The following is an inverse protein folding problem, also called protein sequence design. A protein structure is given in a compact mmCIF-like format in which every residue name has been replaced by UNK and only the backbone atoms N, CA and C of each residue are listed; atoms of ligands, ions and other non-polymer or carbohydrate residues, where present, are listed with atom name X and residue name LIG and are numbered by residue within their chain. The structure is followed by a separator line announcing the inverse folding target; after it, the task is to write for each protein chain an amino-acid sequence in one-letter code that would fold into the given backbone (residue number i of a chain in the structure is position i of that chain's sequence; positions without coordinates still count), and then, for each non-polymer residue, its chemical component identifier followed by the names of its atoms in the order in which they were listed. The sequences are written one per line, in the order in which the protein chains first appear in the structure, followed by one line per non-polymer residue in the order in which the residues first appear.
data_IF_101340300342
#
_entry.id   IF_101340300342
#
_cell.length_a   1.000
_cell.length_b   1.000
_cell.length_c   1.000
_cell.angle_alpha   90.00
_cell.angle_beta   90.00
_cell.angle_gamma   90.00
#
_symmetry.space_group_name_H-M   'P 1'
#
loop_
_entity.id
_entity.type
_entity.pdbx_description
1 polymer ?
#
# COMPACT_ATOMS: atom_id res chain seq x y z
N UNK A 1 -3.46 -29.58 -2.12
CA UNK A 1 -2.53 -28.97 -2.02
C UNK A 1 -2.47 -27.58 -1.77
N UNK A 2 -2.17 -26.82 -0.76
CA UNK A 2 -2.07 -25.67 0.09
C UNK A 2 -0.52 -25.00 -1.11
N UNK A 3 -1.11 -23.61 -2.13
CA UNK A 3 0.30 -23.48 -2.85
C UNK A 3 0.15 -22.12 -2.00
N UNK A 4 1.59 -22.28 -1.26
CA UNK A 4 2.03 -20.91 -0.46
C UNK A 4 2.62 -20.24 -1.63
N UNK A 5 1.86 -19.50 -2.00
CA UNK A 5 2.57 -17.84 -2.66
C UNK A 5 3.38 -16.82 -1.56
N UNK A 6 4.80 -17.50 -1.43
CA UNK A 6 5.42 -16.53 -0.86
C UNK A 6 5.11 -15.17 -1.29
N UNK A 7 4.51 -13.99 -0.87
CA UNK A 7 4.43 -13.38 -1.40
C UNK A 7 5.39 -12.24 -0.52
N UNK A 8 6.71 -12.74 -1.03
CA UNK A 8 7.76 -11.46 -0.03
C UNK A 8 7.47 -10.37 -0.27
N UNK A 9 6.60 -9.98 0.12
CA UNK A 9 6.39 -8.34 0.49
C UNK A 9 6.78 -7.96 1.66
N UNK A 10 8.38 -7.88 1.37
CA UNK A 10 9.29 -7.42 2.03
C UNK A 10 9.35 -5.99 2.50
N UNK A 11 8.68 -5.64 3.91
CA UNK A 11 8.14 -4.72 4.26
C UNK A 11 9.89 -4.53 5.37
N UNK A 12 10.66 -4.28 4.35
CA UNK A 12 12.04 -3.66 4.70
C UNK A 12 11.66 -2.77 6.01
N UNK A 13 11.32 -2.46 6.95
CA UNK A 13 11.49 -1.82 7.68
C UNK A 13 12.87 -2.62 8.66
N UNK A 14 13.53 -1.39 8.76
CA UNK A 14 14.93 -1.70 9.63
C UNK A 14 15.96 -2.81 9.23
N UNK A 15 16.91 -2.31 8.11
CA UNK A 15 18.16 -2.83 8.08
C UNK A 15 19.06 -1.96 9.10
N UNK A 16 19.20 -2.20 9.93
CA UNK A 16 20.45 -0.56 10.54
C UNK A 16 21.36 -0.88 9.95
N UNK A 17 21.44 -0.35 8.85
CA UNK A 17 23.33 0.03 7.95
C UNK A 17 23.41 1.88 8.46
N UNK A 18 24.00 1.66 9.87
CA UNK A 18 24.79 3.00 10.10
C UNK A 18 26.21 3.37 9.18
N UNK A 19 25.82 3.39 7.59
CA UNK A 19 26.13 4.30 6.95
C UNK A 19 26.54 5.86 7.71
N UNK A 20 27.41 6.60 8.04
CA UNK A 20 27.50 7.78 7.98
C UNK A 20 27.76 8.22 6.20
N UNK A 21 26.88 8.56 5.52
CA UNK A 21 26.86 9.26 4.52
C UNK A 21 25.90 10.10 4.57
N UNK A 22 26.51 11.13 4.10
CA UNK A 22 26.46 12.65 3.75
C UNK A 22 24.78 13.18 3.74
N UNK A 23 24.44 13.66 4.50
CA UNK A 23 22.52 13.70 4.66
C UNK A 23 22.51 14.65 3.27
N UNK A 24 22.18 14.39 2.18
CA UNK A 24 21.23 14.78 1.18
C UNK A 24 19.75 15.24 1.52
N UNK A 25 19.89 16.31 2.18
CA UNK A 25 18.42 16.77 2.56
C UNK A 25 17.13 16.42 1.65
N UNK A 26 16.38 15.18 2.09
CA UNK A 26 15.88 14.61 1.04
C UNK A 26 14.81 15.76 0.75
N UNK A 27 14.86 16.58 -0.40
CA UNK A 27 14.02 17.90 -0.70
C UNK A 27 12.52 16.78 -0.78
N UNK A 28 11.09 17.55 0.37
CA UNK A 28 10.08 17.48 0.72
C UNK A 28 9.20 16.80 -0.83
N UNK A 29 8.89 15.90 -1.60
CA UNK A 29 8.69 15.50 -2.62
C UNK A 29 6.98 16.53 -2.93
N UNK A 30 7.23 17.02 -3.90
CA UNK A 30 5.32 18.09 -4.12
C UNK A 30 4.42 16.74 -4.21
N UNK A 31 3.86 17.36 -3.84
CA UNK A 31 2.28 16.53 -4.00
C UNK A 31 2.62 15.95 -5.08
N UNK A 32 2.32 14.55 -5.32
CA UNK A 32 2.26 13.77 -6.47
C UNK A 32 0.96 12.92 -6.92
N UNK A 33 0.67 13.02 -7.95
CA UNK A 33 -0.74 12.43 -8.69
C UNK A 33 -0.70 11.08 -9.88
N UNK A 34 -0.67 9.92 -9.11
CA UNK A 34 -0.30 8.26 -10.16
C UNK A 34 -2.04 8.39 -10.32
N UNK A 35 -2.34 7.81 -11.81
CA UNK A 35 -3.03 7.12 -12.30
C UNK A 35 -2.72 5.57 -12.81
N UNK A 36 -4.12 4.43 -12.60
CA UNK A 36 -3.74 3.26 -12.98
C UNK A 36 -5.13 2.88 -13.17
N UNK A 37 -5.02 1.47 -13.84
CA UNK A 37 -5.86 0.34 -14.02
C UNK A 37 -6.11 -0.64 -13.26
N UNK A 38 -6.96 -0.56 -12.07
CA UNK A 38 -6.81 -1.51 -11.64
C UNK A 38 -7.74 -3.02 -12.11
N UNK A 39 -7.30 -3.72 -11.79
CA UNK A 39 -7.31 -5.39 -12.51
C UNK A 39 -8.05 -6.50 -11.28
N UNK A 40 -9.18 -6.68 -11.22
CA UNK A 40 -9.57 -7.33 -10.02
C UNK A 40 -9.27 -9.64 -10.96
N UNK A 41 -8.27 -9.93 -11.01
CA UNK A 41 -8.25 -11.24 -11.65
C UNK A 41 -9.04 -12.45 -11.49
N UNK A 42 -9.38 -13.36 -12.25
CA UNK A 42 -10.55 -14.18 -11.82
C UNK A 42 -10.31 -15.44 -10.87
N UNK A 43 -11.57 -15.55 -9.84
CA UNK A 43 -11.28 -16.29 -8.62
C UNK A 43 -11.09 -15.02 -7.43
N UNK A 44 -10.77 -14.16 -7.66
CA UNK A 44 -10.29 -12.90 -6.18
C UNK A 44 -11.29 -12.90 -5.64
N UNK A 45 -12.31 -13.96 -5.28
CA UNK A 45 -13.46 -13.55 -4.01
C UNK A 45 -14.73 -13.72 -5.26
N UNK A 46 -15.83 -14.16 -4.33
CA UNK A 46 -17.43 -14.50 -4.68
C UNK A 46 -17.75 -13.68 -5.51
N UNK A 47 -17.46 -12.81 -6.51
CA UNK A 47 -18.70 -12.66 -7.78
C UNK A 47 -19.65 -11.70 -7.04
N UNK A 48 -18.93 -10.31 -7.41
CA UNK A 48 -19.75 -9.37 -8.08
C UNK A 48 -19.23 -8.18 -8.85
N UNK A 49 -18.11 -8.38 -9.25
CA UNK A 49 -17.77 -8.02 -10.63
C UNK A 49 -17.38 -8.90 -11.12
N UNK A 50 -17.78 -9.70 -12.49
CA UNK A 50 -17.67 -10.72 -13.15
C UNK A 50 -15.93 -10.44 -13.12
N UNK A 51 -15.39 -11.85 -13.76
CA UNK A 51 -13.99 -12.07 -13.67
C UNK A 51 -13.93 -11.34 -14.96
N UNK A 52 -12.54 -10.56 -14.79
CA UNK A 52 -11.78 -9.60 -15.25
C UNK A 52 -12.75 -8.12 -15.34
N UNK A 53 -13.00 -7.65 -13.81
CA UNK A 53 -13.36 -6.54 -13.37
C UNK A 53 -12.36 -5.35 -13.58
N UNK A 54 -11.97 -4.32 -13.86
CA UNK A 54 -11.73 -3.07 -14.65
C UNK A 54 -12.08 -2.03 -14.01
N UNK A 55 -11.46 -1.21 -13.40
CA UNK A 55 -11.99 0.62 -13.04
C UNK A 55 -10.47 1.25 -12.71
N UNK A 56 -10.50 2.35 -13.16
CA UNK A 56 -9.33 3.25 -13.48
C UNK A 56 -9.33 3.94 -11.75
N UNK A 57 -8.05 3.81 -11.32
CA UNK A 57 -7.91 4.85 -9.80
C UNK A 57 -6.80 5.91 -10.08
N UNK A 58 -7.19 6.57 -8.80
CA UNK A 58 -6.30 7.89 -8.79
C UNK A 58 -5.94 7.69 -7.55
N UNK A 59 -4.22 7.75 -7.61
CA UNK A 59 -4.22 7.50 -6.10
C UNK A 59 -3.10 9.26 -5.96
N UNK A 60 -3.48 9.50 -4.71
CA UNK A 60 -2.96 11.25 -4.59
C UNK A 60 -2.18 11.00 -3.31
N UNK A 61 -0.67 11.46 -3.57
CA UNK A 61 0.23 11.71 -2.75
C UNK A 61 0.23 13.37 -2.10
N UNK A 62 0.17 13.19 -0.86
CA UNK A 62 0.10 14.78 -0.21
C UNK A 62 1.68 14.83 0.21
N UNK A 63 2.11 14.16 0.78
CA UNK A 63 3.08 13.99 1.74
C UNK A 63 3.61 12.65 2.14
N UNK A 64 5.02 12.13 1.81
CA UNK A 64 5.62 10.99 2.56
C UNK A 64 5.34 10.79 3.73
N UNK A 65 5.70 9.75 4.38
CA UNK A 65 5.67 9.43 5.51
C UNK A 65 7.34 9.93 6.01
N UNK A 66 7.61 10.72 7.23
CA UNK A 66 9.07 10.75 7.58
C UNK A 66 9.79 9.98 8.36
N UNK A 67 10.74 8.95 8.13
CA UNK A 67 11.88 8.27 9.30
C UNK A 67 11.43 8.16 10.46
N UNK A 68 11.29 9.37 11.42
CA UNK A 68 10.57 9.75 12.50
C UNK A 68 9.37 8.96 12.67
N UNK A 69 8.28 9.13 11.91
CA UNK A 69 6.88 8.66 11.91
C UNK A 69 6.87 7.30 11.78
N UNK A 70 7.98 6.87 10.76
CA UNK A 70 7.64 5.38 10.18
C UNK A 70 8.42 4.65 11.75
N UNK A 71 9.35 5.03 12.24
CA UNK A 71 10.31 4.49 13.51
C UNK A 71 8.85 4.47 14.82
N UNK A 72 8.42 5.68 15.13
CA UNK A 72 6.69 5.74 15.98
C UNK A 72 6.00 4.24 15.38
N UNK A 73 5.87 4.47 14.58
CA UNK A 73 4.05 3.58 13.75
C UNK A 73 4.92 2.35 13.92
N UNK A 74 6.46 1.52 13.18
CA UNK A 74 6.61 0.35 13.83
C UNK A 74 7.12 -0.02 15.13
N UNK A 75 7.54 0.70 16.28
CA UNK A 75 7.40 0.55 17.76
C UNK A 75 6.18 0.37 18.13
N UNK A 76 5.37 0.95 17.83
CA UNK A 76 3.37 0.87 18.45
C UNK A 76 3.03 -0.74 17.87
N UNK A 77 3.54 -0.65 16.75
CA UNK A 77 3.61 -2.32 16.21
C UNK A 77 4.02 -3.45 16.95
N UNK A 78 5.49 -3.29 17.08
CA UNK A 78 6.10 -4.36 18.11
C UNK A 78 5.57 -3.84 19.27
N UNK A 79 5.23 -3.16 20.07
CA UNK A 79 5.22 -3.28 21.57
C UNK A 79 3.50 -3.40 21.79
N UNK A 80 2.77 -2.78 20.90
CA UNK A 80 1.05 -3.06 21.13
C UNK A 80 0.48 -4.09 20.35
N UNK A 81 1.40 -4.66 19.37
CA UNK A 81 0.76 -5.44 18.11
C UNK A 81 -0.50 -4.54 16.69
N UNK A 82 -1.05 -5.10 16.01
CA UNK A 82 -1.68 -4.58 15.03
C UNK A 82 -2.90 -3.58 15.54
N UNK A 83 -3.65 -4.31 16.32
CA UNK A 83 -4.35 -2.95 16.94
C UNK A 83 -4.16 -1.51 17.58
N UNK A 84 -3.30 -1.63 17.60
CA UNK A 84 -2.16 -0.58 18.84
C UNK A 84 -1.94 0.39 17.32
N UNK A 85 -1.41 -0.53 16.46
CA UNK A 85 -1.41 0.40 15.06
C UNK A 85 -2.23 0.80 14.78
N UNK A 86 -3.46 0.04 14.31
CA UNK A 86 -4.45 0.32 13.73
C UNK A 86 -5.18 1.87 14.71
N UNK A 87 -5.54 1.91 15.59
CA UNK A 87 -5.45 2.83 16.71
C UNK A 87 -4.64 4.22 16.60
N UNK A 88 -3.16 3.53 16.35
CA UNK A 88 -2.29 5.26 16.26
C UNK A 88 -2.97 5.50 14.48
N UNK A 89 -2.62 4.97 13.44
CA UNK A 89 -3.18 5.41 12.19
C UNK A 89 -4.27 6.23 12.36
N UNK A 90 -5.47 5.75 13.04
CA UNK A 90 -6.72 6.84 12.87
C UNK A 90 -6.58 7.92 13.41
N UNK A 91 -5.62 8.10 14.59
CA UNK A 91 -5.28 9.11 14.94
C UNK A 91 -3.69 10.24 14.20
N UNK A 92 -2.96 9.69 13.02
CA UNK A 92 -2.48 10.35 12.31
C UNK A 92 -3.19 11.17 11.07
N UNK A 93 -2.67 11.72 10.38
CA UNK A 93 -3.19 12.68 9.41
C UNK A 93 -2.65 12.19 8.38
N UNK A 94 -4.03 12.01 7.01
CA UNK A 94 -4.19 11.31 5.51
C UNK A 94 -2.78 11.73 5.17
N UNK A 95 -1.80 10.96 4.52
CA UNK A 95 -0.52 11.47 3.65
C UNK A 95 -1.39 11.12 2.37
N UNK A 96 -2.05 11.28 2.08
CA UNK A 96 -2.67 10.68 0.67
C UNK A 96 -3.59 10.13 0.66
N UNK A 97 -4.60 9.91 -0.55
CA UNK A 97 -5.97 9.49 -0.61
C UNK A 97 -5.79 8.41 -2.47
N UNK A 98 -6.46 7.08 -1.98
CA UNK A 98 -6.61 6.36 -3.28
C UNK A 98 -8.59 7.03 -3.51
N UNK A 99 -8.81 6.76 -4.81
CA UNK A 99 -10.08 7.05 -5.32
C UNK A 99 -10.57 6.26 -6.62
N UNK A 100 -11.47 5.74 -6.99
CA UNK A 100 -12.33 5.18 -8.30
C UNK A 100 -12.41 7.02 -9.13
N UNK A 101 -11.52 6.83 -10.48
CA UNK A 101 -11.43 7.87 -11.14
C UNK A 101 -13.44 8.28 -11.70
N UNK A 102 -13.46 9.43 -11.47
CA UNK A 102 -14.83 9.62 -11.94
C UNK A 102 -16.04 9.68 -10.70
N UNK A 103 -15.60 8.81 -9.74
CA UNK A 103 -16.29 8.50 -8.43
C UNK A 103 -16.42 9.40 -7.58
N UNK A 104 -17.34 9.51 -6.69
CA UNK A 104 -17.42 10.28 -5.28
C UNK A 104 -16.84 9.51 -4.18
N UNK A 105 -16.65 9.29 -3.08
CA UNK A 105 -15.46 8.91 -2.21
C UNK A 105 -13.98 8.59 -2.58
N UNK A 106 -13.77 8.36 -1.18
CA UNK A 106 -11.88 7.98 -1.05
C UNK A 106 -11.68 7.16 -0.13
N UNK A 107 -10.53 6.71 -0.11
CA UNK A 107 -10.00 5.88 1.26
C UNK A 107 -8.36 6.61 1.56
N UNK A 108 -8.34 6.99 3.11
CA UNK A 108 -7.17 7.61 3.30
C UNK A 108 -5.93 6.57 3.17
N UNK A 109 -5.01 7.34 2.57
CA UNK A 109 -3.46 6.68 3.26
C UNK A 109 -2.67 7.23 4.05
N UNK A 110 -2.61 6.49 5.64
CA UNK A 110 -1.83 7.31 6.30
C UNK A 110 -0.46 7.20 6.29
N UNK A 111 0.06 5.99 5.92
CA UNK A 111 1.86 5.83 5.95
C UNK A 111 1.80 6.13 4.40
N UNK A 112 2.66 6.65 3.69
CA UNK A 112 3.19 6.43 2.23
C UNK A 112 4.87 6.53 2.37
N UNK A 113 5.27 6.01 1.81
CA UNK A 113 7.03 5.43 1.94
C UNK A 113 7.61 5.49 0.56
N UNK A 114 8.41 6.04 -0.23
CA UNK A 114 9.44 5.91 -1.09
C UNK A 114 10.64 5.26 -0.80
N UNK A 115 11.12 4.46 -1.54
CA UNK A 115 12.03 3.59 -1.94
C UNK A 115 12.82 3.74 -3.28
N UNK A 116 13.79 4.01 -3.23
CA UNK A 116 14.67 4.21 -4.49
C UNK A 116 15.04 2.58 -5.02
N UNK A 117 14.88 2.17 -6.20
CA UNK A 117 15.66 1.11 -6.30
C UNK A 117 16.44 1.26 -7.92
N UNK A 118 17.31 0.06 -8.17
CA UNK A 118 18.17 0.73 -9.10
C UNK A 118 17.55 1.15 -10.60
N UNK A 119 16.07 0.93 -10.93
CA UNK A 119 15.41 1.51 -12.18
C UNK A 119 14.42 2.53 -11.68
N UNK A 120 14.45 3.05 -10.66
CA UNK A 120 13.18 3.89 -10.22
C UNK A 120 12.68 3.82 -8.79
N UNK A 121 11.59 3.44 -8.57
CA UNK A 121 11.22 3.92 -7.16
C UNK A 121 10.36 2.60 -6.57
N UNK A 122 10.32 2.18 -5.68
CA UNK A 122 8.53 1.76 -4.90
C UNK A 122 8.31 2.61 -3.97
N UNK A 123 7.00 2.84 -4.23
CA UNK A 123 5.87 3.38 -3.28
C UNK A 123 5.67 2.32 -2.52
N UNK A 124 5.03 2.78 -1.27
CA UNK A 124 4.31 1.71 -0.10
C UNK A 124 3.49 2.71 0.33
N UNK A 125 1.91 2.18 0.27
CA UNK A 125 0.96 2.81 1.26
C UNK A 125 -0.08 2.41 2.42
N UNK A 126 -0.44 2.52 3.12
CA UNK A 126 -0.99 1.69 4.03
C UNK A 126 -2.31 2.82 4.73
N UNK A 127 -3.56 1.60 5.20
CA UNK A 127 -4.89 2.76 5.15
C UNK A 127 -5.47 2.37 6.05
N UNK A 128 -6.03 2.76 7.18
CA UNK A 128 -6.76 2.19 8.58
C UNK A 128 -7.81 1.76 8.27
N UNK A 129 -8.06 1.52 6.99
CA UNK A 129 -9.41 1.11 6.46
C UNK A 129 -9.77 0.09 5.84
N UNK A 130 -10.45 -0.88 4.98
CA UNK A 130 -10.50 -1.66 4.50
C UNK A 130 -10.46 -0.88 2.87
N UNK A 131 -9.94 -0.66 1.86
CA UNK A 131 -10.15 -0.52 0.64
C UNK A 131 -11.13 -0.83 -0.77
N UNK A 132 -12.96 -0.59 0.03
CA UNK A 132 -13.97 -1.37 -0.42
C UNK A 132 -14.44 -0.58 -1.97
N UNK A 133 -13.93 -0.33 -2.97
CA UNK A 133 -14.41 0.39 -4.02
C UNK A 133 -14.49 -0.95 -4.92
N UNK A 134 -13.96 -1.94 -4.90
CA UNK A 134 -14.21 -3.15 -5.76
C UNK A 134 -15.01 -4.39 -5.00
N UNK A 135 -15.18 -4.67 -3.87
CA UNK A 135 -16.22 -5.64 -3.31
C UNK A 135 -17.28 -5.01 -1.97
N UNK A 136 -16.95 -3.34 -1.91
CA UNK A 136 -18.12 -3.43 -0.71
C UNK A 136 -19.21 -3.87 -0.77
N UNK A 137 -19.71 -4.47 -1.84
CA UNK A 137 -21.50 -4.19 -1.99
C UNK A 137 -21.95 -5.46 -1.22
N UNK A 138 -21.13 -6.64 -1.18
CA UNK A 138 -21.90 -8.07 -1.05
C UNK A 138 -21.36 -8.61 0.47
N UNK A 139 -19.85 -8.32 1.00
CA UNK A 139 -19.49 -8.84 1.89
C UNK A 139 -18.58 -7.69 2.58
N UNK A 140 -18.95 -7.14 3.56
CA UNK A 140 -18.46 -7.00 4.71
C UNK A 140 -16.76 -7.14 4.94
N UNK A 141 -15.40 -7.13 4.86
CA UNK A 141 -14.77 -7.67 5.11
C UNK A 141 -14.96 -7.96 6.68
N UNK A 142 -14.65 -8.74 6.85
CA UNK A 142 -14.03 -9.64 7.88
C UNK A 142 -13.25 -8.44 8.89
N UNK A 143 -13.60 -8.29 10.66
CA UNK A 143 -13.50 -7.43 11.31
C UNK A 143 -11.93 -7.23 11.32
N UNK A 144 -11.49 -8.94 11.15
CA UNK A 144 -9.95 -9.03 11.53
C UNK A 144 -8.87 -8.31 10.25
N UNK A 145 -9.61 -8.26 8.90
CA UNK A 145 -8.70 -7.53 8.01
C UNK A 145 -8.78 -5.65 7.81
N UNK A 146 -8.34 -5.10 8.82
CA UNK A 146 -8.56 -3.93 9.37
C UNK A 146 -7.54 -3.07 7.79
N UNK A 147 -6.61 -2.96 7.23
CA UNK A 147 -5.59 -2.52 6.48
C UNK A 147 -5.90 -2.45 5.37
N UNK A 148 -6.30 -1.26 4.27
CA UNK A 148 -5.53 -1.59 2.78
C UNK A 148 -4.15 -0.88 3.04
N UNK A 149 -3.80 -1.93 2.05
CA UNK A 149 -1.81 -2.18 1.39
C UNK A 149 -1.92 -1.75 0.35
N UNK A 150 -1.00 -0.38 -0.29
CA UNK A 150 -0.98 -0.71 -1.60
C UNK A 150 1.12 -0.75 -2.17
N UNK A 151 0.98 -1.01 -3.30
CA UNK A 151 2.51 -1.17 -3.55
C UNK A 151 2.58 -0.90 -4.70
N UNK A 152 3.23 0.25 -5.30
CA UNK A 152 3.65 0.91 -6.57
C UNK A 152 5.37 0.79 -6.73
N UNK A 153 5.28 -0.17 -8.79
CA UNK A 153 6.94 -0.07 -8.56
C UNK A 153 6.79 0.51 -10.01
N UNK A 154 7.26 1.60 -9.72
CA UNK A 154 8.02 2.69 -10.60
C UNK A 154 9.61 2.49 -11.64
N UNK A 155 9.37 2.30 -12.83
CA UNK A 155 10.29 2.61 -13.19
C UNK A 155 10.86 4.28 -14.26
N UNK A 156 11.41 4.47 -14.39
CA UNK A 156 11.94 6.00 -15.04
C UNK A 156 13.02 5.49 -16.10
N UNK A 157 11.91 6.21 -17.06
CA UNK A 157 12.70 6.12 -18.59
C UNK A 157 14.51 7.61 -18.40
N UNK A 158 14.86 7.59 -19.37
CA UNK A 158 15.60 8.54 -19.77
C UNK A 158 15.09 9.76 -20.05
N UNK A 159 13.90 9.81 -20.51
CA UNK A 159 12.88 11.72 -20.25
C UNK A 159 12.21 11.84 -18.82
N UNK A 160 12.33 11.31 -17.62
CA UNK A 160 12.59 11.29 -16.18
C UNK A 160 10.68 11.15 -16.42
N UNK A 161 10.13 9.96 -16.96
CA UNK A 161 8.66 9.70 -16.85
C UNK A 161 8.80 8.32 -16.07
N UNK A 162 7.83 8.37 -14.91
CA UNK A 162 8.23 7.27 -14.20
C UNK A 162 6.33 6.19 -14.58
N UNK A 163 6.84 5.40 -15.10
CA UNK A 163 5.86 4.27 -15.39
C UNK A 163 5.90 3.22 -14.77
N UNK A 164 4.98 2.00 -14.38
CA UNK A 164 5.24 0.70 -14.04
C UNK A 164 3.71 0.10 -13.62
N UNK A 165 3.51 -0.84 -12.48
CA UNK A 165 2.90 -1.85 -12.12
C UNK A 165 2.63 -1.22 -10.88
N UNK A 166 1.47 -2.22 -9.98
CA UNK A 166 1.49 -2.54 -8.36
C UNK A 166 0.14 -3.17 -8.38
N UNK A 167 0.59 -3.46 -7.04
CA UNK A 167 -0.24 -4.41 -6.37
C UNK A 167 -1.24 -3.40 -5.03
N UNK A 168 -2.36 -3.93 -5.10
CA UNK A 168 -3.67 -3.40 -3.80
C UNK A 168 -4.30 -4.35 -3.02
N UNK A 169 -4.02 -4.62 -1.94
CA UNK A 169 -4.81 -5.83 -0.71
C UNK A 169 -5.19 -5.09 -0.15
N UNK A 170 -6.70 -4.89 -0.69
CA UNK A 170 -7.65 -4.02 -0.81
C UNK A 170 -8.08 -4.37 1.33
N UNK A 171 -8.51 -5.70 1.80
CA UNK A 171 -8.35 -6.03 2.76
C UNK A 171 -7.66 -6.80 3.46
N UNK A 172 -6.71 -6.40 4.26
CA UNK A 172 -5.11 -7.15 4.92
C UNK A 172 -5.14 -6.89 6.28
N UNK A 173 -4.80 -8.11 6.55
CA UNK A 173 -4.38 -8.27 8.33
C UNK A 173 -3.05 -8.37 8.19
N UNK A 174 -2.29 -7.58 8.96
CA UNK A 174 -1.07 -7.83 9.26
C UNK A 174 -1.11 -8.36 11.08
N UNK A 175 0.29 -9.36 10.52
CA UNK A 175 0.74 -9.80 11.85
C UNK A 175 2.19 -9.89 12.22
N UNK A 176 2.52 -9.57 13.23
CA UNK A 176 3.83 -9.53 13.66
C UNK A 176 4.27 -11.37 13.97
N UNK A 177 5.46 -11.58 13.49
CA UNK A 177 6.18 -13.31 13.68
C UNK A 177 7.63 -13.01 14.86
N UNK A 178 7.71 -13.94 14.95
CA UNK A 178 8.71 -13.42 15.70
C UNK A 178 10.38 -13.15 15.19
N UNK A 179 11.09 -12.30 15.80
CA UNK A 179 12.02 -12.00 15.09
C UNK A 179 11.86 -10.51 14.65
N UNK A 180 10.62 -9.73 15.26
CA UNK A 180 9.69 -8.34 14.48
C UNK A 180 9.73 -8.58 13.12
N UNK A 181 9.38 -9.79 12.19
CA UNK A 181 9.09 -10.24 11.03
C UNK A 181 7.53 -9.62 11.05
N UNK A 182 6.93 -9.13 9.92
CA UNK A 182 5.50 -8.83 8.98
C UNK A 182 5.68 -9.70 8.42
N UNK A 183 3.93 -10.51 8.51
CA UNK A 183 3.48 -11.21 7.93
C UNK A 183 2.32 -10.30 7.33
N UNK A 184 1.76 -10.14 6.25
CA UNK A 184 0.53 -9.85 5.57
C UNK A 184 -0.52 -10.79 4.68
N UNK A 185 -1.53 -11.05 5.74
CA UNK A 185 -2.26 -11.96 5.16
C UNK A 185 -3.55 -11.34 4.25
N UNK A 186 -4.02 -11.46 3.15
CA UNK A 186 -5.37 -10.62 2.34
C UNK A 186 -5.92 -11.65 2.32
N UNK A 187 -7.12 -10.85 2.75
CA UNK A 187 -8.92 -11.13 2.83
C UNK A 187 -8.92 -11.84 1.25
N UNK A 188 -8.94 -12.64 0.63
CA UNK A 188 -9.32 -13.72 -0.48
C UNK A 188 -7.68 -13.56 -1.15
N UNK A 189 -7.64 -14.49 -2.36
CA UNK A 189 -6.47 -15.58 -2.65
C UNK A 189 -5.91 -14.50 -3.61
N UNK A 190 -6.23 -13.14 -4.14
CA UNK A 190 -4.91 -12.65 -4.94
C UNK A 190 -5.37 -10.67 -4.38
N UNK A 191 -4.40 -10.53 -4.51
CA UNK A 191 -4.54 -8.90 -4.86
C UNK A 191 -5.30 -8.17 -6.16
N UNK A 192 -5.41 -7.19 -5.68
CA UNK A 192 -5.45 -6.28 -7.19
C UNK A 192 -4.39 -5.94 -7.96
N UNK A 193 -4.42 -6.27 -9.35
CA UNK A 193 -3.56 -5.70 -9.87
C UNK A 193 -3.34 -3.99 -10.20
N UNK A 194 -2.48 -3.64 -10.49
CA UNK A 194 -2.57 -2.14 -11.02
C UNK A 194 -1.42 -2.21 -12.03
N UNK A 195 -2.47 -2.24 -13.10
CA UNK A 195 -1.90 -1.91 -14.57
C UNK A 195 -1.66 -0.45 -15.12
N UNK A 196 -0.26 -0.13 -15.66
CA UNK A 196 -0.09 0.75 -16.78
C UNK A 196 -0.01 2.19 -15.63
N UNK A 197 0.48 1.76 -14.63
CA UNK A 197 0.65 3.03 -13.62
C UNK A 197 1.37 4.06 -14.39
N UNK A 198 1.51 5.45 -14.11
CA UNK A 198 1.98 6.59 -14.55
C UNK A 198 1.89 7.68 -13.56
N UNK A 199 2.56 8.56 -13.66
CA UNK A 199 2.45 9.65 -12.50
C UNK A 199 1.73 10.89 -13.61
N UNK A 200 0.72 11.67 -12.83
CA UNK A 200 -0.04 12.67 -14.16
C UNK A 200 0.46 14.02 -13.54
#
# INVERSE_FOLDING_TARGET
MKTTIIATCLFVMVALNISVGTRAQEEQPKKEKFGALAYLPSGAGRAMVGAGARANVDLFVNSYTTDAEAKALAATLVDGGPDALLKALEKTDAKGKITLTGRVGFYDLKIIRSHRTETGRRIYAVGDRPVGFLEAYYSGPSRDYEFGILQLDLTRDSKGKEEGTGALIYAAKIKLLDGNSIDIESYGNSAIRLMGVRKL
#
